data_IF_159496814452
#
_entry.id   IF_159496814452
#
_cell.length_a   1.000
_cell.length_b   1.000
_cell.length_c   1.000
_cell.angle_alpha   90.00
_cell.angle_beta   90.00
_cell.angle_gamma   90.00
#
_symmetry.space_group_name_H-M   'P 1'
#
loop_
_entity.id
_entity.type
_entity.pdbx_description
1 polymer ?
#
# COMPACT_ATOMS: atom_id res chain seq x y z
N UNK A 1 10.66 -36.56 -4.10
CA UNK A 1 11.86 -36.83 -4.78
C UNK A 1 12.60 -36.27 -3.36
N UNK A 2 13.63 -37.00 -2.76
CA UNK A 2 14.41 -36.20 -1.41
C UNK A 2 15.66 -36.14 -2.09
N UNK A 3 15.55 -34.85 -2.36
CA UNK A 3 16.70 -33.76 -2.38
C UNK A 3 17.44 -33.55 -1.64
N UNK A 4 18.70 -34.08 -1.07
CA UNK A 4 19.58 -34.47 -0.03
C UNK A 4 20.22 -32.99 -0.71
N UNK A 5 19.77 -32.05 0.27
CA UNK A 5 20.30 -30.16 0.63
C UNK A 5 21.77 -30.64 1.24
N UNK A 6 22.69 -30.50 0.14
CA UNK A 6 23.81 -30.63 0.50
C UNK A 6 24.11 -29.38 1.71
N UNK A 7 23.48 -28.77 2.88
CA UNK A 7 24.58 -27.54 3.34
C UNK A 7 25.66 -27.89 3.40
N UNK A 8 26.53 -26.75 2.88
CA UNK A 8 28.16 -26.30 3.14
C UNK A 8 28.10 -25.37 4.10
N UNK A 9 29.04 -25.54 4.67
CA UNK A 9 29.70 -24.71 5.97
C UNK A 9 31.24 -24.07 5.20
N UNK A 10 31.33 -22.90 5.58
CA UNK A 10 32.80 -21.98 4.90
C UNK A 10 33.23 -21.25 6.28
N UNK A 11 34.48 -21.20 6.20
CA UNK A 11 35.11 -19.94 7.23
C UNK A 11 35.81 -19.51 6.00
N UNK A 12 35.75 -18.96 4.68
CA UNK A 12 36.37 -18.46 3.84
C UNK A 12 35.82 -17.13 3.83
N UNK A 13 35.52 -16.14 4.98
CA UNK A 13 35.16 -14.42 4.22
C UNK A 13 36.76 -14.21 4.37
N UNK A 14 36.81 -13.26 3.28
CA UNK A 14 37.71 -12.85 3.01
C UNK A 14 37.33 -11.15 3.09
N UNK A 15 35.85 -10.81 3.28
CA UNK A 15 35.76 -8.83 3.61
C UNK A 15 34.70 -9.05 3.61
N UNK A 16 34.46 -8.08 5.07
CA UNK A 16 33.62 -7.53 5.46
C UNK A 16 33.32 -5.85 5.78
N UNK A 17 32.50 -5.39 4.95
CA UNK A 17 31.94 -3.91 4.43
C UNK A 17 30.79 -3.73 4.50
N UNK A 18 30.55 -2.83 5.19
CA UNK A 18 29.11 -1.95 5.21
C UNK A 18 28.22 -3.26 5.68
N UNK A 19 26.93 -3.50 5.29
CA UNK A 19 26.00 -4.67 5.89
C UNK A 19 26.48 -5.54 5.05
N UNK A 20 27.69 -6.10 4.21
CA UNK A 20 28.24 -6.82 2.76
C UNK A 20 29.28 -7.97 3.65
N UNK A 21 29.15 -8.77 3.33
CA UNK A 21 30.57 -9.86 3.68
C UNK A 21 30.16 -10.66 2.49
N UNK A 22 32.06 -11.15 1.88
CA UNK A 22 32.14 -11.92 1.09
C UNK A 22 32.88 -12.97 1.62
N UNK A 23 32.37 -13.97 0.79
CA UNK A 23 32.83 -15.63 1.33
C UNK A 23 33.81 -16.10 -0.16
N UNK A 24 34.69 -16.43 -0.59
CA UNK A 24 35.51 -17.11 -1.23
C UNK A 24 35.81 -18.88 -1.06
N UNK A 25 35.63 -19.11 -2.61
CA UNK A 25 35.80 -20.85 -2.18
C UNK A 25 34.74 -21.35 -2.25
N UNK A 26 33.46 -20.82 -2.32
CA UNK A 26 32.39 -21.14 -2.54
C UNK A 26 31.89 -21.90 -3.78
N UNK A 27 30.97 -23.11 -3.53
CA UNK A 27 30.68 -24.03 -4.95
C UNK A 27 29.37 -24.17 -4.81
N UNK A 28 28.31 -24.48 -5.97
CA UNK A 28 26.58 -24.44 -6.00
C UNK A 28 25.92 -23.53 -5.09
N UNK A 29 26.53 -22.57 -5.21
CA UNK A 29 25.42 -21.44 -4.61
C UNK A 29 25.02 -21.09 -5.32
N UNK A 30 23.82 -20.45 -5.02
CA UNK A 30 22.61 -20.00 -5.75
C UNK A 30 22.30 -18.46 -5.33
N UNK A 31 21.77 -17.68 -6.52
CA UNK A 31 21.82 -16.08 -6.32
C UNK A 31 20.04 -16.28 -5.32
N UNK A 32 20.40 -15.59 -4.63
CA UNK A 32 19.03 -15.31 -3.41
C UNK A 32 19.20 -16.05 -2.15
N UNK A 33 20.23 -17.12 -2.52
CA UNK A 33 20.18 -18.63 -1.78
C UNK A 33 20.26 -17.44 0.33
N UNK A 34 19.51 -18.31 0.78
CA UNK A 34 19.70 -17.57 2.66
C UNK A 34 21.02 -18.64 3.03
N UNK A 35 21.76 -17.75 3.65
CA UNK A 35 23.12 -17.74 4.60
C UNK A 35 22.65 -17.69 5.70
N UNK A 36 23.23 -18.85 6.57
CA UNK A 36 23.18 -18.86 7.97
C UNK A 36 24.65 -18.39 8.57
N UNK A 37 24.78 -17.33 9.34
CA UNK A 37 26.13 -16.99 9.64
C UNK A 37 25.95 -16.89 11.10
N UNK A 38 27.16 -18.03 11.94
CA UNK A 38 27.68 -17.66 13.04
C UNK A 38 28.61 -16.68 13.68
N UNK A 39 28.41 -15.60 14.38
CA UNK A 39 29.84 -14.89 14.68
C UNK A 39 30.55 -15.38 15.55
N UNK A 40 31.42 -14.85 15.78
CA UNK A 40 33.11 -14.95 16.90
C UNK A 40 32.07 -15.55 17.75
N UNK A 41 31.03 -14.45 18.50
CA UNK A 41 30.89 -14.95 19.69
C UNK A 41 29.48 -16.11 19.81
N UNK A 42 29.40 -16.83 18.99
CA UNK A 42 28.46 -17.81 18.78
C UNK A 42 27.27 -16.94 18.66
N UNK A 43 26.46 -15.96 18.26
CA UNK A 43 25.09 -15.35 17.73
C UNK A 43 25.31 -15.64 16.72
N UNK A 44 23.79 -16.24 16.30
CA UNK A 44 23.37 -16.29 14.78
C UNK A 44 22.69 -15.26 14.53
N UNK A 45 23.23 -15.34 12.93
CA UNK A 45 22.72 -14.50 11.93
C UNK A 45 22.19 -14.93 10.58
N UNK A 46 21.23 -13.98 9.85
CA UNK A 46 21.01 -14.52 8.49
C UNK A 46 21.82 -13.77 7.20
N UNK A 47 21.70 -14.07 6.30
CA UNK A 47 21.94 -13.45 5.20
C UNK A 47 21.01 -13.98 4.02
N UNK A 48 21.40 -12.98 2.83
CA UNK A 48 21.00 -13.66 1.21
C UNK A 48 22.44 -13.22 0.46
N UNK A 49 22.26 -14.15 -0.05
CA UNK A 49 23.31 -14.63 -1.69
C UNK A 49 22.82 -13.11 -2.57
N UNK A 50 23.54 -12.25 -2.64
CA UNK A 50 23.75 -10.92 -3.57
C UNK A 50 23.91 -11.46 -4.97
N UNK A 51 25.17 -11.77 -5.25
CA UNK A 51 25.98 -12.00 -6.54
C UNK A 51 26.62 -13.23 -6.07
N UNK A 52 27.08 -13.73 -6.77
CA UNK A 52 27.97 -15.31 -6.91
C UNK A 52 28.74 -14.95 -8.27
N UNK A 53 29.87 -14.99 -8.18
CA UNK A 53 30.68 -14.63 -9.46
C UNK A 53 31.93 -16.16 -9.29
N UNK A 54 32.05 -16.85 -10.02
CA UNK A 54 33.02 -18.51 -10.04
C UNK A 54 32.23 -18.59 -8.59
N UNK A 55 33.84 -18.75 -7.69
CA UNK A 55 33.87 -19.27 -6.29
C UNK A 55 33.85 -18.19 -5.36
N UNK A 56 33.67 -16.82 -5.86
CA UNK A 56 32.78 -15.57 -4.91
C UNK A 56 31.58 -15.32 -4.35
N UNK A 57 30.98 -15.83 -3.48
CA UNK A 57 29.57 -15.19 -2.61
C UNK A 57 29.41 -13.87 -2.49
N UNK A 58 29.05 -13.02 -2.71
CA UNK A 58 28.80 -11.49 -1.57
C UNK A 58 27.56 -11.77 -0.93
N UNK A 59 27.22 -11.71 0.26
CA UNK A 59 26.24 -12.08 1.08
C UNK A 59 25.86 -10.60 2.17
N UNK A 60 24.71 -10.53 1.79
CA UNK A 60 24.24 -9.15 2.53
C UNK A 60 23.72 -9.66 3.98
N UNK A 61 24.68 -9.26 5.18
CA UNK A 61 23.67 -9.61 6.58
C UNK A 61 22.31 -9.04 6.99
N UNK A 62 21.53 -9.90 7.42
CA UNK A 62 20.16 -9.18 7.82
C UNK A 62 20.60 -7.97 9.04
N UNK A 63 20.57 -8.45 9.93
CA UNK A 63 21.10 -8.42 11.36
C UNK A 63 22.25 -7.56 11.49
N UNK A 64 22.91 -7.11 10.11
CA UNK A 64 23.94 -6.42 10.15
C UNK A 64 25.44 -7.09 10.61
N UNK A 65 26.68 -5.85 10.31
CA UNK A 65 28.13 -6.53 10.37
C UNK A 65 28.73 -6.66 11.58
N UNK A 66 28.32 -6.14 12.74
CA UNK A 66 28.80 -5.94 13.55
C UNK A 66 29.80 -7.05 14.25
N UNK A 67 30.67 -7.35 15.07
CA UNK A 67 31.31 -8.56 15.18
C UNK A 67 31.49 -9.68 14.26
N UNK A 68 31.51 -9.35 13.08
CA UNK A 68 31.60 -10.31 12.32
C UNK A 68 33.08 -10.09 11.85
N UNK A 69 33.88 -11.20 11.77
CA UNK A 69 35.61 -11.10 11.16
C UNK A 69 35.90 -12.30 10.11
N UNK A 70 36.68 -12.15 9.61
CA UNK A 70 37.34 -12.67 8.71
C UNK A 70 38.23 -14.01 8.68
N UNK A 71 38.57 -14.73 10.49
CA UNK A 71 38.78 -15.52 10.97
C UNK A 71 37.97 -16.40 11.47
N UNK A 72 37.04 -16.06 12.36
CA UNK A 72 36.22 -16.85 13.32
C UNK A 72 34.63 -17.14 12.83
N UNK A 73 34.50 -16.20 11.50
CA UNK A 73 33.23 -16.64 11.37
C UNK A 73 33.01 -17.42 10.51
N UNK A 74 31.38 -18.25 10.92
CA UNK A 74 31.42 -19.60 10.04
C UNK A 74 29.96 -19.12 8.90
N UNK A 75 30.33 -19.65 7.83
CA UNK A 75 29.15 -19.10 6.97
C UNK A 75 28.23 -20.60 6.63
N UNK A 76 26.90 -20.77 6.56
CA UNK A 76 26.60 -22.06 5.94
C UNK A 76 25.34 -21.54 4.89
N UNK A 77 25.74 -21.98 3.82
CA UNK A 77 24.88 -21.99 2.64
C UNK A 77 23.52 -23.14 2.84
N UNK A 78 22.19 -22.81 2.56
CA UNK A 78 20.91 -23.24 2.97
C UNK A 78 20.48 -24.21 2.09
N UNK A 79 21.10 -23.65 0.58
CA UNK A 79 20.36 -23.98 -1.14
C UNK A 79 19.19 -23.72 -1.06
N UNK A 80 18.30 -22.68 0.02
CA UNK A 80 17.44 -22.44 -0.02
C UNK A 80 16.95 -21.06 -0.54
N UNK A 81 16.14 -20.56 -1.20
CA UNK A 81 15.68 -19.02 -1.15
C UNK A 81 14.84 -18.49 0.60
N UNK A 82 14.35 -17.29 0.51
CA UNK A 82 14.00 -17.30 1.65
C UNK A 82 12.70 -17.30 1.56
N UNK A 83 12.17 -18.04 2.95
CA UNK A 83 10.46 -18.44 2.91
C UNK A 83 10.35 -17.39 4.08
N UNK A 84 8.61 -17.70 4.50
CA UNK A 84 8.08 -17.18 5.48
C UNK A 84 6.92 -18.72 5.73
N UNK A 85 6.84 -18.88 6.85
CA UNK A 85 5.73 -19.92 7.34
C UNK A 85 4.74 -19.28 7.19
N UNK A 86 3.28 -20.04 6.68
CA UNK A 86 2.15 -19.28 6.54
C UNK A 86 1.27 -20.27 7.36
N UNK A 87 0.31 -19.60 7.73
CA UNK A 87 -0.77 -20.39 8.65
C UNK A 87 -2.06 -19.17 8.76
N UNK A 88 -3.05 -19.13 8.58
CA UNK A 88 -4.05 -18.76 9.18
C UNK A 88 -4.19 -18.06 10.90
N UNK A 89 -3.21 -18.79 11.86
CA UNK A 89 -2.78 -18.11 12.73
C UNK A 89 -2.49 -16.60 12.70
N UNK A 90 -1.54 -16.24 11.49
CA UNK A 90 -1.01 -15.10 11.54
C UNK A 90 -2.12 -14.38 11.86
N UNK A 91 -3.48 -14.33 11.31
CA UNK A 91 -4.52 -12.93 11.78
C UNK A 91 -4.66 -12.92 13.25
N UNK A 92 -4.56 -11.59 13.91
CA UNK A 92 -4.44 -11.60 15.27
C UNK A 92 -3.24 -10.71 15.32
N UNK A 93 -1.96 -11.23 14.76
CA UNK A 93 -0.70 -11.16 14.87
C UNK A 93 0.29 -9.78 14.13
N UNK A 94 1.13 -9.55 15.14
CA UNK A 94 2.37 -9.01 14.76
C UNK A 94 3.83 -9.27 14.80
N UNK A 95 4.08 -9.08 13.64
CA UNK A 95 5.41 -9.75 13.17
C UNK A 95 6.33 -8.72 12.91
N UNK A 96 7.66 -8.53 12.58
CA UNK A 96 8.53 -7.98 12.57
C UNK A 96 9.08 -8.08 10.80
N UNK A 97 10.13 -6.91 10.28
CA UNK A 97 10.10 -7.36 8.92
C UNK A 97 10.13 -8.43 8.12
N UNK A 98 11.10 -9.51 9.14
CA UNK A 98 11.23 -10.68 8.62
C UNK A 98 10.43 -11.95 8.86
N UNK A 99 9.28 -11.48 9.47
CA UNK A 99 7.98 -12.49 10.14
C UNK A 99 7.99 -13.20 10.77
N UNK A 100 8.83 -12.64 12.15
CA UNK A 100 8.65 -13.09 13.52
C UNK A 100 8.09 -12.57 14.51
N UNK A 101 7.50 -13.29 14.85
CA UNK A 101 6.23 -12.53 16.08
C UNK A 101 7.21 -11.64 17.04
N UNK A 102 6.02 -10.70 17.52
CA UNK A 102 7.10 -9.37 18.20
C UNK A 102 5.89 -9.09 19.15
N UNK A 103 4.41 -9.61 19.34
CA UNK A 103 3.52 -9.18 20.01
C UNK A 103 3.41 -10.12 21.57
N UNK A 104 4.39 -11.28 21.88
CA UNK A 104 4.94 -12.01 22.40
C UNK A 104 3.79 -12.96 22.94
N UNK A 105 3.18 -13.35 21.69
CA UNK A 105 2.58 -14.16 21.22
C UNK A 105 3.15 -16.25 20.87
N UNK A 106 2.86 -17.12 20.87
CA UNK A 106 3.18 -17.90 20.97
C UNK A 106 4.02 -18.14 19.55
N UNK A 107 5.13 -18.96 18.92
CA UNK A 107 5.36 -19.05 17.42
C UNK A 107 4.31 -19.55 16.97
N UNK A 108 4.00 -19.49 15.41
CA UNK A 108 3.03 -19.61 14.68
C UNK A 108 3.73 -21.09 14.32
N UNK A 109 2.94 -22.06 14.32
CA UNK A 109 3.11 -23.30 13.82
C UNK A 109 2.51 -23.10 12.20
N UNK A 110 3.44 -23.36 11.15
CA UNK A 110 3.35 -23.32 9.81
C UNK A 110 2.31 -24.24 9.04
N UNK A 111 1.56 -23.83 8.44
CA UNK A 111 0.99 -24.99 7.74
C UNK A 111 1.39 -25.52 6.02
N UNK A 112 2.19 -24.09 5.71
CA UNK A 112 2.85 -24.00 4.52
C UNK A 112 3.74 -23.15 5.02
N UNK A 113 5.46 -23.62 4.44
CA UNK A 113 6.67 -22.47 3.78
C UNK A 113 6.50 -21.75 2.26
N UNK A 114 6.48 -21.00 2.22
CA UNK A 114 6.38 -20.33 0.58
C UNK A 114 7.58 -19.06 0.70
N UNK A 115 8.01 -19.02 -0.64
CA UNK A 115 8.79 -18.41 -1.14
C UNK A 115 9.02 -17.16 -1.23
N UNK A 116 9.27 -16.13 -0.60
CA UNK A 116 9.09 -14.95 -0.43
C UNK A 116 8.62 -13.90 -1.28
N UNK A 117 9.28 -14.66 -2.05
CA UNK A 117 9.52 -13.97 -4.04
C UNK A 117 8.01 -14.25 -4.46
N UNK A 118 7.43 -14.54 -4.61
CA UNK A 118 5.91 -15.00 -4.25
C UNK A 118 5.62 -15.71 -5.68
N UNK A 119 4.40 -16.39 -6.42
CA UNK A 119 4.86 -16.90 -7.78
C UNK A 119 4.02 -15.94 -8.77
N UNK A 120 4.91 -15.76 -9.72
CA UNK A 120 4.75 -14.54 -11.14
C UNK A 120 2.85 -15.17 -11.32
N UNK A 121 1.74 -14.56 -11.26
CA UNK A 121 0.17 -14.44 -11.77
C UNK A 121 0.53 -14.42 -12.79
N UNK A 122 0.31 -15.52 -13.92
CA UNK A 122 -0.43 -15.56 -15.20
C UNK A 122 -1.05 -14.55 -15.71
N UNK A 123 -0.09 -13.77 -16.61
CA UNK A 123 -1.43 -12.66 -17.16
C UNK A 123 -2.82 -12.68 -17.82
N UNK A 124 -2.93 -14.19 -18.48
CA UNK A 124 -4.39 -15.42 -19.16
C UNK A 124 -5.02 -15.63 -18.13
N UNK A 125 -4.59 -15.65 -17.03
CA UNK A 125 -5.37 -15.88 -15.86
C UNK A 125 -6.17 -14.86 -15.33
N UNK A 126 -5.50 -13.69 -15.40
CA UNK A 126 -5.81 -12.76 -14.58
C UNK A 126 -7.57 -12.58 -14.70
N UNK A 127 -8.11 -12.16 -13.86
CA UNK A 127 -9.53 -11.56 -14.11
C UNK A 127 -9.68 -9.80 -14.04
N UNK A 128 -10.68 -9.40 -14.67
CA UNK A 128 -10.70 -7.89 -14.79
C UNK A 128 -11.32 -7.92 -13.65
N UNK A 129 -11.29 -7.01 -12.70
CA UNK A 129 -11.66 -6.06 -11.78
C UNK A 129 -12.66 -5.27 -11.56
N UNK A 130 -13.93 -6.32 -11.05
CA UNK A 130 -15.47 -5.35 -11.32
C UNK A 130 -16.23 -5.20 -9.88
N UNK A 131 -15.49 -5.47 -8.57
CA UNK A 131 -16.29 -5.56 -7.13
C UNK A 131 -15.83 -4.66 -6.36
N UNK A 132 -16.57 -3.88 -5.79
CA UNK A 132 -16.85 -2.85 -5.34
C UNK A 132 -16.04 -2.91 -3.76
N UNK A 133 -15.21 -2.27 -3.60
CA UNK A 133 -14.28 -2.34 -2.01
C UNK A 133 -15.21 -1.06 -0.84
N UNK A 134 -15.57 -1.14 -0.18
CA UNK A 134 -15.81 0.03 0.44
C UNK A 134 -14.97 0.38 1.96
N UNK A 135 -14.56 1.50 1.97
CA UNK A 135 -13.55 2.06 2.64
C UNK A 135 -13.59 2.63 3.55
N UNK A 136 -15.01 3.22 3.57
CA UNK A 136 -15.99 4.18 4.42
C UNK A 136 -15.52 5.42 4.09
N UNK A 137 -14.88 5.76 3.56
CA UNK A 137 -14.07 7.72 2.52
C UNK A 137 -15.02 7.84 2.26
N UNK A 138 -15.67 8.67 1.87
CA UNK A 138 -16.52 9.17 0.88
C UNK A 138 -15.90 9.51 -0.35
N UNK A 139 -14.67 10.14 0.07
CA UNK A 139 -13.81 10.98 -1.22
C UNK A 139 -13.09 9.43 -2.24
N UNK A 140 -13.08 8.69 -1.98
CA UNK A 140 -12.54 7.69 -1.96
C UNK A 140 -13.57 6.48 -2.50
N UNK A 141 -14.46 6.20 -2.18
CA UNK A 141 -15.84 5.37 -2.52
C UNK A 141 -16.76 6.04 -3.55
N UNK A 142 -16.87 6.88 -3.10
CA UNK A 142 -17.51 8.27 -4.00
C UNK A 142 -17.29 8.52 -5.53
N UNK A 143 -16.02 8.97 -5.64
CA UNK A 143 -15.14 9.79 -6.30
C UNK A 143 -14.28 8.46 -7.03
N UNK A 144 -13.21 8.11 -6.27
CA UNK A 144 -11.94 7.29 -6.84
C UNK A 144 -12.42 5.82 -6.18
N UNK A 145 -13.48 4.88 -6.60
CA UNK A 145 -13.56 3.64 -5.41
C UNK A 145 -12.51 2.86 -6.21
N UNK A 146 -12.32 2.20 -4.92
CA UNK A 146 -11.18 0.92 -4.85
C UNK A 146 -12.20 -0.56 -5.29
N UNK A 147 -11.52 -0.77 -6.60
CA UNK A 147 -11.88 -2.57 -7.16
C UNK A 147 -11.28 -3.33 -6.53
N UNK A 148 -11.92 -4.48 -6.27
CA UNK A 148 -11.13 -5.63 -5.68
C UNK A 148 -9.95 -6.04 -6.71
N UNK A 149 -8.79 -6.28 -6.21
CA UNK A 149 -7.75 -6.74 -7.30
C UNK A 149 -7.58 -5.63 -7.87
N UNK A 150 -7.84 -4.29 -7.81
CA UNK A 150 -6.63 -3.31 -7.81
C UNK A 150 -5.65 -2.85 -7.37
N UNK A 151 -4.33 -2.33 -7.79
CA UNK A 151 -3.55 -1.23 -6.85
C UNK A 151 -3.87 0.04 -6.88
N UNK A 152 -4.55 1.01 -6.16
CA UNK A 152 -4.54 2.23 -5.93
C UNK A 152 -4.11 2.42 -4.94
N UNK A 153 -2.58 3.09 -5.18
CA UNK A 153 -1.78 4.16 -3.75
C UNK A 153 -2.24 5.27 -3.72
N UNK A 154 -2.13 5.65 -2.53
CA UNK A 154 -1.88 7.16 -1.85
C UNK A 154 -0.82 7.86 -1.90
N UNK A 155 -0.84 9.02 -2.39
CA UNK A 155 0.34 10.08 -2.76
C UNK A 155 -0.23 11.08 -1.57
N UNK A 156 0.64 10.85 -0.28
CA UNK A 156 0.88 12.05 0.58
C UNK A 156 2.06 12.95 0.64
N UNK A 157 1.93 13.64 1.51
CA UNK A 157 3.61 14.78 1.46
C UNK A 157 3.71 14.40 2.97
N UNK A 158 4.70 15.04 3.15
CA UNK A 158 5.62 15.08 4.49
C UNK A 158 4.89 15.76 5.42
N UNK A 159 4.05 15.11 6.36
CA UNK A 159 3.26 15.70 7.63
C UNK A 159 2.49 15.87 7.55
N UNK A 160 1.33 15.43 6.09
CA UNK A 160 0.35 14.71 6.04
C UNK A 160 -0.03 13.66 6.62
N UNK A 161 -1.90 13.79 7.06
CA UNK A 161 -2.34 12.69 8.15
C UNK A 161 -2.69 11.05 7.01
N UNK A 162 -1.33 10.70 6.46
CA UNK A 162 -1.37 9.55 5.62
C UNK A 162 -1.77 7.81 6.86
N UNK A 163 -0.78 8.27 7.91
CA UNK A 163 -1.34 7.25 8.55
C UNK A 163 -2.11 7.18 9.15
N UNK A 164 -2.91 8.16 9.31
CA UNK A 164 -4.73 7.90 10.27
C UNK A 164 -5.53 7.46 9.21
N UNK A 165 -5.17 8.20 8.13
CA UNK A 165 -5.96 7.41 7.01
C UNK A 165 -5.90 5.85 6.56
N UNK A 166 -4.79 5.52 6.40
CA UNK A 166 -4.58 4.23 6.69
C UNK A 166 -4.89 3.22 7.57
N UNK A 167 -4.95 4.03 8.67
CA UNK A 167 -5.30 3.35 10.28
C UNK A 167 -6.67 2.85 9.66
N UNK A 168 -7.69 4.11 9.53
CA UNK A 168 -9.24 4.38 9.29
C UNK A 168 -9.34 3.01 8.43
N UNK A 169 -8.83 2.94 7.03
CA UNK A 169 -9.35 2.36 6.17
C UNK A 169 -8.96 0.73 6.39
N UNK A 170 -8.02 0.71 7.19
CA UNK A 170 -7.35 -0.73 7.59
C UNK A 170 -8.73 -1.24 8.71
N UNK A 171 -9.21 -0.58 9.20
CA UNK A 171 -10.07 -0.76 10.46
C UNK A 171 -11.47 -0.78 9.92
N UNK A 172 -11.77 -0.51 8.77
CA UNK A 172 -12.93 0.01 8.54
C UNK A 172 -13.62 -0.50 6.81
N UNK A 173 -12.25 -0.67 6.26
CA UNK A 173 -12.71 -1.07 4.80
C UNK A 173 -13.22 -3.25 5.13
N UNK A 174 -14.17 -3.01 3.72
CA UNK A 174 -15.28 -4.10 3.56
C UNK A 174 -15.39 -4.78 2.01
N UNK A 175 -15.44 -6.11 1.86
CA UNK A 175 -16.66 -6.45 0.68
C UNK A 175 -18.00 -6.72 1.09
N UNK A 176 -18.60 -5.69 0.58
CA UNK A 176 -19.97 -5.80 0.86
C UNK A 176 -20.84 -7.16 0.29
N UNK A 177 -21.51 -7.65 1.93
CA UNK A 177 -22.08 -9.38 1.59
C UNK A 177 -21.23 -10.10 1.35
N UNK A 178 -19.65 -9.63 1.71
CA UNK A 178 -18.94 -11.16 1.85
C UNK A 178 -17.43 -10.89 2.99
N UNK A 179 -18.34 -9.98 4.30
CA UNK A 179 -17.01 -9.54 5.40
C UNK A 179 -16.56 -10.56 6.48
N UNK A 180 -16.81 -11.73 6.40
CA UNK A 180 -16.55 -12.82 7.06
C UNK A 180 -15.58 -13.53 6.41
N UNK A 181 -15.00 -13.17 4.93
CA UNK A 181 -13.74 -13.68 3.83
C UNK A 181 -12.90 -12.74 3.49
N UNK A 182 -12.93 -11.29 4.27
CA UNK A 182 -12.15 -10.44 4.42
C UNK A 182 -10.87 -10.13 5.39
N UNK A 183 -9.42 -9.91 4.85
CA UNK A 183 -8.49 -9.77 5.91
C UNK A 183 -7.95 -8.60 5.32
N UNK A 184 -6.79 -8.26 6.56
CA UNK A 184 -6.62 -7.03 5.65
C UNK A 184 -4.69 -6.93 6.35
N UNK A 185 -3.93 -7.60 5.66
CA UNK A 185 -2.66 -7.34 5.64
C UNK A 185 -1.85 -5.79 5.61
N UNK A 186 -1.62 -5.32 6.79
CA UNK A 186 -0.65 -4.06 6.95
C UNK A 186 0.88 -4.18 7.51
N UNK A 187 1.56 -3.60 6.16
CA UNK A 187 2.94 -3.65 6.23
C UNK A 187 3.67 -2.14 6.56
N UNK A 188 4.09 -1.81 7.66
CA UNK A 188 4.70 -1.01 7.80
C UNK A 188 6.20 -0.76 7.84
N UNK A 189 7.02 0.16 6.95
CA UNK A 189 8.12 -0.20 6.56
C UNK A 189 9.07 0.83 6.88
N UNK A 190 10.01 1.43 7.90
CA UNK A 190 10.93 2.28 8.37
C UNK A 190 10.22 3.12 8.86
N UNK A 191 9.10 2.82 9.69
CA UNK A 191 8.47 3.77 10.41
C UNK A 191 9.42 4.10 12.26
N UNK A 192 9.13 5.19 12.23
CA UNK A 192 8.89 5.64 13.83
C UNK A 192 8.68 4.46 15.22
N UNK A 193 9.37 4.75 16.33
CA UNK A 193 8.60 3.98 17.31
C UNK A 193 7.15 4.54 17.59
N UNK A 194 7.41 6.06 17.58
CA UNK A 194 5.99 6.62 17.82
C UNK A 194 4.55 6.36 16.69
N UNK A 195 4.96 6.10 15.45
CA UNK A 195 4.20 5.97 14.43
C UNK A 195 3.95 3.98 15.01
N UNK A 196 4.66 2.97 15.15
CA UNK A 196 4.52 2.01 15.72
C UNK A 196 3.38 2.07 16.58
N UNK A 197 3.93 2.61 17.64
CA UNK A 197 2.69 2.52 18.74
C UNK A 197 1.29 3.56 18.41
N UNK A 198 1.69 3.55 17.81
CA UNK A 198 0.16 4.80 16.97
C UNK A 198 -0.51 4.29 16.82
N UNK A 199 0.06 2.86 15.65
CA UNK A 199 -1.03 2.11 15.04
C UNK A 199 -1.40 0.86 15.78
N UNK A 200 -0.80 0.56 16.78
CA UNK A 200 -0.64 -0.64 17.52
C UNK A 200 -1.62 0.13 18.62
N UNK A 201 -1.96 0.72 19.49
CA UNK A 201 -2.75 1.45 20.12
C UNK A 201 -3.92 1.70 19.30
N UNK A 202 -4.43 1.83 18.23
CA UNK A 202 -5.24 2.13 17.39
C UNK A 202 -6.15 1.08 17.07
N UNK A 203 -5.27 -0.16 16.75
CA UNK A 203 -5.63 -1.55 16.07
C UNK A 203 -6.49 -2.44 17.45
N UNK A 204 -6.17 -1.73 18.87
CA UNK A 204 -6.37 -2.79 20.13
C UNK A 204 -7.14 -1.85 20.19
N UNK A 205 -8.02 -0.35 20.36
CA UNK A 205 -8.72 0.38 21.01
C UNK A 205 -9.82 -0.02 20.25
N UNK A 206 -9.28 -0.53 18.82
CA UNK A 206 -10.81 -0.48 18.14
C UNK A 206 -11.30 -2.02 17.40
N UNK A 207 -10.50 -2.76 18.32
CA UNK A 207 -10.73 -4.42 17.92
C UNK A 207 -10.24 -4.71 16.63
N UNK A 208 -10.01 -4.12 15.71
CA UNK A 208 -9.64 -4.37 14.45
C UNK A 208 -8.31 -5.26 13.76
N UNK A 209 -7.48 -5.41 14.63
CA UNK A 209 -6.68 -6.15 15.19
C UNK A 209 -6.63 -7.65 14.77
N UNK A 210 -8.20 -8.18 15.42
CA UNK A 210 -8.83 -9.43 15.01
C UNK A 210 -8.94 -10.20 13.24
N UNK A 211 -9.18 -9.01 12.53
CA UNK A 211 -9.05 -8.98 11.41
C UNK A 211 -7.49 -8.99 10.12
N UNK A 212 -6.57 -8.22 11.17
CA UNK A 212 -5.45 -7.60 10.96
C UNK A 212 -4.49 -8.47 11.01
N UNK A 213 -3.26 -9.03 9.52
CA UNK A 213 -2.19 -9.49 10.28
C UNK A 213 -1.04 -8.22 9.90
N UNK A 214 0.09 -7.63 10.93
CA UNK A 214 0.68 -6.95 10.99
C UNK A 214 1.71 -6.70 10.98
N UNK A 215 2.79 -6.72 9.44
CA UNK A 215 4.08 -6.67 10.01
C UNK A 215 4.58 -5.00 10.02
N UNK A 216 5.70 -4.95 10.82
CA UNK A 216 6.42 -3.75 10.97
C UNK A 216 7.94 -3.89 11.16
N UNK A 217 8.38 -2.64 10.19
CA UNK A 217 10.00 -2.89 10.50
C UNK A 217 10.25 -1.35 10.90
N UNK A 218 10.86 -1.07 12.33
CA UNK A 218 11.09 0.38 12.61
C UNK A 218 12.46 1.22 12.02
N UNK A 219 12.43 2.20 11.89
CA UNK A 219 13.20 2.70 11.68
C UNK A 219 15.10 3.12 11.45
N UNK A 220 14.94 2.19 12.67
CA UNK A 220 16.42 1.78 13.09
C UNK A 220 16.47 0.64 13.15
N UNK A 221 15.49 -0.29 12.36
CA UNK A 221 15.91 -1.38 11.52
C UNK A 221 17.19 -1.93 10.71
N UNK A 222 17.52 -3.09 10.29
CA UNK A 222 18.60 -2.85 9.09
C UNK A 222 17.61 -2.61 7.73
N UNK A 223 18.27 -2.35 7.24
CA UNK A 223 17.46 -1.59 5.78
C UNK A 223 17.05 -2.76 4.80
N UNK A 224 17.81 -4.05 4.89
CA UNK A 224 16.93 -5.39 4.42
C UNK A 224 15.95 -5.87 4.90
N UNK A 225 15.52 -5.55 6.31
CA UNK A 225 14.55 -6.27 6.71
C UNK A 225 13.52 -5.48 6.01
N UNK A 226 13.43 -4.42 5.71
CA UNK A 226 12.52 -3.24 5.20
C UNK A 226 12.33 -3.68 3.47
N UNK A 227 13.31 -4.23 2.90
CA UNK A 227 13.16 -4.62 1.62
C UNK A 227 12.03 -5.89 1.52
N UNK A 228 12.60 -6.73 2.58
CA UNK A 228 12.04 -7.91 3.04
C UNK A 228 10.29 -8.18 3.40
N UNK A 229 10.12 -6.86 4.18
CA UNK A 229 8.89 -6.51 4.50
C UNK A 229 7.75 -6.80 3.85
N UNK A 230 7.26 -6.11 2.59
CA UNK A 230 6.79 -6.12 1.32
C UNK A 230 6.50 -7.32 1.06
N UNK A 231 7.60 -8.01 0.80
CA UNK A 231 7.29 -9.77 0.33
C UNK A 231 6.87 -10.20 1.29
N UNK A 232 7.41 -10.59 2.65
CA UNK A 232 6.67 -11.32 3.22
C UNK A 232 5.30 -11.18 3.59
N UNK A 233 4.88 -9.87 3.73
CA UNK A 233 3.41 -9.46 3.80
C UNK A 233 2.58 -9.68 2.30
N UNK A 234 2.77 -9.79 1.46
CA UNK A 234 2.08 -10.61 -0.28
C UNK A 234 2.24 -11.68 0.17
N UNK A 235 3.41 -12.67 0.84
CA UNK A 235 3.08 -14.25 0.51
C UNK A 235 2.13 -14.33 1.40
N UNK A 236 1.98 -13.85 2.58
CA UNK A 236 0.76 -14.30 3.98
C UNK A 236 -0.33 -13.94 2.80
N UNK A 237 -0.17 -12.66 2.06
CA UNK A 237 -1.62 -12.61 1.10
C UNK A 237 -1.97 -13.05 0.25
N UNK A 238 -0.98 -14.31 -0.78
CA UNK A 238 -1.05 -15.12 -1.20
C UNK A 238 -2.14 -16.15 -1.04
N UNK A 239 -1.20 -16.64 0.38
CA UNK A 239 -2.00 -18.13 1.21
C UNK A 239 -3.17 -17.77 1.60
N UNK A 240 -3.68 -16.46 2.35
CA UNK A 240 -4.66 -16.16 2.74
C UNK A 240 -5.88 -16.19 1.10
N UNK A 241 -5.38 -15.17 -0.06
CA UNK A 241 -6.27 -15.00 -1.12
C UNK A 241 -6.48 -16.84 -1.56
N UNK A 242 -5.21 -17.30 -1.73
CA UNK A 242 -5.29 -18.29 -3.24
C UNK A 242 -5.67 -19.76 -2.36
N UNK A 243 -5.44 -19.82 -0.61
CA UNK A 243 -5.15 -21.30 -0.18
C UNK A 243 -6.34 -21.27 0.46
N UNK A 244 -6.79 -19.73 0.84
CA UNK A 244 -7.81 -19.76 1.74
C UNK A 244 -9.56 -19.63 1.47
N UNK A 245 -9.18 -18.79 0.11
CA UNK A 245 -9.97 -18.36 -0.50
C UNK A 245 -10.42 -16.59 0.06
N UNK A 246 -9.84 -16.19 0.50
CA UNK A 246 -10.11 -14.51 1.50
C UNK A 246 -10.03 -13.45 0.26
N UNK A 247 -10.73 -12.82 0.33
CA UNK A 247 -10.32 -11.17 0.02
C UNK A 247 -9.62 -10.82 0.92
N UNK A 248 -8.45 -10.25 -0.10
CA UNK A 248 -7.74 -9.53 0.99
C UNK A 248 -7.22 -8.28 0.56
N UNK A 249 -7.34 -7.58 1.63
CA UNK A 249 -6.77 -5.66 1.13
C UNK A 249 -5.36 -5.78 2.34
N UNK A 250 -4.12 -5.24 1.34
CA UNK A 250 -2.95 -5.26 1.72
C UNK A 250 -2.43 -3.52 1.41
N UNK A 251 -2.31 -3.26 2.87
CA UNK A 251 -1.90 -1.35 3.14
C UNK A 251 -0.33 -1.76 3.33
N UNK A 252 0.15 -1.43 2.03
CA UNK A 252 2.22 -0.86 2.42
C UNK A 252 1.81 0.25 2.61
N UNK A 253 2.94 0.68 3.87
CA UNK A 253 3.53 2.07 4.44
C UNK A 253 4.61 2.33 5.16
N UNK A 254 5.52 2.92 4.72
CA UNK A 254 5.84 3.56 3.76
C UNK A 254 6.52 3.61 2.40
N UNK A 255 5.87 3.53 1.19
CA UNK A 255 6.88 2.59 0.24
C UNK A 255 8.02 4.04 -0.18
N UNK A 256 7.82 4.90 -0.32
CA UNK A 256 9.26 5.97 -0.25
C UNK A 256 10.11 5.44 0.48
N UNK A 257 9.75 5.27 1.97
CA UNK A 257 11.22 4.08 2.69
C UNK A 257 11.54 3.19 2.58
N UNK A 258 10.58 2.29 1.62
CA UNK A 258 11.53 1.37 1.13
C UNK A 258 12.11 1.73 -0.29
N UNK A 259 12.07 2.64 -1.04
CA UNK A 259 12.75 2.79 -2.22
C UNK A 259 14.60 3.35 -1.52
N UNK A 260 14.08 4.33 -0.40
CA UNK A 260 15.09 4.58 0.35
C UNK A 260 16.56 3.72 0.77
N UNK A 261 15.57 2.61 0.89
CA UNK A 261 16.09 1.00 1.78
C UNK A 261 16.92 0.79 0.18
N UNK A 262 16.19 0.66 -0.51
CA UNK A 262 16.39 0.07 -2.08
C UNK A 262 18.07 1.14 -2.89
N UNK A 263 17.95 2.44 -2.41
CA UNK A 263 18.95 3.27 -2.75
C UNK A 263 20.36 2.85 -1.86
N UNK A 264 20.28 2.95 -0.29
CA UNK A 264 20.89 2.60 0.26
C UNK A 264 21.60 1.35 0.18
N UNK A 265 21.14 0.19 -0.26
CA UNK A 265 21.83 -1.16 -0.35
C UNK A 265 22.59 -0.85 -2.08
N UNK A 266 21.83 -0.26 -3.09
CA UNK A 266 22.55 0.01 -4.22
C UNK A 266 23.62 0.85 -3.92
N UNK A 267 24.06 1.62 -3.14
CA UNK A 267 25.06 2.63 -2.80
C UNK A 267 26.10 1.84 -2.14
N UNK A 268 25.31 1.10 -1.34
CA UNK A 268 26.88 0.10 -0.87
C UNK A 268 27.03 -0.81 -1.53
N UNK A 269 26.43 -1.80 -2.29
CA UNK A 269 27.23 -2.23 -3.40
C UNK A 269 27.90 -1.73 -4.62
N UNK A 270 28.19 -0.40 -5.03
CA UNK A 270 28.83 0.47 -5.43
C UNK A 270 27.97 0.45 -6.85
N UNK A 271 26.89 0.06 -6.88
CA UNK A 271 26.13 -0.17 -8.18
C UNK A 271 26.28 1.51 -9.43
N UNK A 272 25.82 1.35 -10.07
CA UNK A 272 25.48 2.70 -10.90
C UNK A 272 24.52 3.05 -11.10
N UNK A 273 24.29 4.61 -10.00
CA UNK A 273 22.84 5.50 -9.51
C UNK A 273 22.14 5.37 -11.29
N UNK A 274 20.73 5.20 -11.24
CA UNK A 274 19.97 6.03 -12.09
C UNK A 274 19.41 6.99 -11.77
N UNK A 275 18.28 7.45 -12.05
CA UNK A 275 17.82 8.78 -11.64
C UNK A 275 17.36 9.05 -9.92
N UNK A 276 18.43 10.24 -9.65
CA UNK A 276 17.96 11.11 -8.53
C UNK A 276 18.60 10.01 -7.18
N UNK A 277 19.61 9.00 -8.02
CA UNK A 277 20.43 8.29 -6.74
C UNK A 277 19.85 6.76 -6.84
N UNK A 278 18.76 6.60 -7.31
CA UNK A 278 17.82 4.99 -7.25
C UNK A 278 18.19 4.21 -8.15
N UNK A 279 18.44 3.19 -7.61
CA UNK A 279 18.87 2.09 -8.44
C UNK A 279 18.32 1.78 -9.74
N UNK A 280 19.27 1.32 -11.23
CA UNK A 280 18.46 1.06 -12.29
C UNK A 280 16.70 0.67 -12.18
N UNK A 281 16.95 -0.27 -11.81
CA UNK A 281 16.17 -1.84 -11.81
C UNK A 281 14.72 -1.53 -10.61
N UNK A 282 14.61 -0.38 -9.90
CA UNK A 282 14.03 0.33 -8.82
C UNK A 282 12.13 -0.11 -9.59
N UNK A 283 12.22 0.27 -10.88
CA UNK A 283 11.10 0.26 -11.65
C UNK A 283 10.79 -1.67 -11.74
N UNK A 284 11.70 -2.38 -11.89
CA UNK A 284 10.92 -3.79 -11.78
C UNK A 284 10.97 -4.29 -10.62
N UNK A 285 11.33 -3.52 -9.40
CA UNK A 285 11.14 -4.49 -8.62
C UNK A 285 9.99 -3.96 -7.61
N UNK A 286 9.69 -2.29 -7.96
CA UNK A 286 8.00 -2.01 -7.62
C UNK A 286 7.24 -2.79 -8.50
N UNK A 287 7.54 -3.18 -9.58
CA UNK A 287 6.50 -3.92 -10.51
C UNK A 287 6.28 -5.22 -10.08
N UNK A 288 7.50 -5.87 -9.21
CA UNK A 288 7.32 -7.25 -8.57
C UNK A 288 6.73 -7.23 -7.30
N UNK A 289 7.02 -6.00 -6.92
CA UNK A 289 5.35 -6.11 -5.86
C UNK A 289 3.98 -5.46 -5.66
N UNK A 290 3.58 -5.10 -6.53
CA UNK A 290 2.24 -4.75 -7.01
C UNK A 290 1.90 -5.57 -7.93
N UNK A 291 2.67 -5.87 -8.91
CA UNK A 291 2.17 -7.10 -9.75
C UNK A 291 1.70 -8.37 -8.65
N UNK A 292 1.69 -8.61 -7.46
CA UNK A 292 1.21 -9.52 -6.91
C UNK A 292 -0.37 -9.21 -6.55
N UNK A 293 -0.87 -7.98 -7.04
CA UNK A 293 -2.20 -7.96 -6.45
C UNK A 293 -2.81 -8.54 -7.94
N UNK A 294 -4.28 -8.84 -7.43
CA UNK A 294 -5.36 -9.09 -8.48
C UNK A 294 -6.50 -10.03 -8.09
N UNK A 295 -6.91 -10.79 -8.93
CA UNK A 295 -7.83 -11.69 -9.04
C UNK A 295 -7.49 -12.58 -9.87
N UNK A 296 -7.86 -14.27 -9.78
CA UNK A 296 -7.47 -15.27 -10.52
C UNK A 296 -8.50 -16.45 -11.22
N UNK A 297 -8.68 -16.51 -12.93
CA UNK A 297 -9.62 -17.06 -12.95
C UNK A 297 -10.08 -18.16 -12.13
N UNK A 298 -10.97 -18.79 -11.56
CA UNK A 298 -11.19 -19.94 -10.96
C UNK A 298 -10.94 -19.85 -9.17
N UNK A 299 -10.05 -18.76 -9.21
CA UNK A 299 -9.91 -18.47 -7.45
C UNK A 299 -10.99 -17.92 -7.03
N UNK A 300 -11.66 -17.61 -5.81
CA UNK A 300 -12.85 -17.25 -5.14
C UNK A 300 -11.90 -15.93 -4.08
N UNK A 301 -10.50 -16.16 -3.87
CA UNK A 301 -9.59 -15.00 -3.07
C UNK A 301 -9.37 -13.81 -4.17
N UNK A 302 -8.69 -13.04 -3.52
CA UNK A 302 -8.29 -11.79 -4.83
C UNK A 302 -7.01 -11.10 -3.79
N UNK A 303 -6.37 -10.02 -4.06
CA UNK A 303 -5.05 -9.66 -3.29
C UNK A 303 -5.92 -8.26 -4.41
N UNK A 304 -5.81 -7.08 -3.35
CA UNK A 304 -5.91 -5.71 -3.50
C UNK A 304 -4.89 -4.89 -2.87
N UNK A 305 -4.45 -4.23 -3.39
CA UNK A 305 -3.09 -3.36 -2.54
C UNK A 305 -3.53 -1.79 -2.73
N UNK A 306 -3.40 -1.36 -1.40
CA UNK A 306 -3.60 0.35 -1.32
C UNK A 306 -1.81 0.45 -0.49
N UNK A 307 -0.90 0.68 -1.98
CA UNK A 307 0.15 1.41 -1.31
C UNK A 307 0.48 3.05 -0.72
N UNK A 308 0.98 3.34 0.00
CA UNK A 308 1.37 4.29 0.98
C UNK A 308 2.53 4.82 0.57
N UNK A 309 2.36 6.03 -0.26
CA UNK A 309 4.37 6.82 -0.24
C UNK A 309 4.22 8.27 0.10
N UNK A 310 4.99 8.89 0.82
CA UNK A 310 5.10 10.42 0.67
C UNK A 310 6.34 10.75 -0.61
N UNK A 311 5.27 11.53 -1.16
CA UNK A 311 6.15 12.49 -2.11
C UNK A 311 7.33 13.41 -1.51
N UNK A 312 8.66 13.16 -1.94
CA UNK A 312 9.86 14.19 -1.72
C UNK A 312 9.33 15.52 -2.03
N UNK A 313 9.23 16.42 -1.52
CA UNK A 313 8.93 18.16 -1.41
C UNK A 313 7.60 18.18 -2.11
N UNK A 314 6.47 17.53 -2.05
CA UNK A 314 5.35 17.12 -2.55
C UNK A 314 5.15 16.91 -4.16
N UNK A 315 6.39 16.59 -4.89
CA UNK A 315 6.72 16.51 -6.15
C UNK A 315 6.07 15.50 -7.06
N UNK A 316 5.03 15.19 -7.26
CA UNK A 316 4.33 14.20 -8.16
C UNK A 316 5.75 13.42 -9.09
N UNK A 317 6.47 14.69 -9.82
CA UNK A 317 7.38 13.77 -10.56
C UNK A 317 8.31 13.17 -10.21
N UNK A 318 8.49 13.00 -9.07
CA UNK A 318 10.11 12.55 -8.51
C UNK A 318 9.52 11.10 -8.66
N UNK A 319 10.55 10.11 -8.99
CA UNK A 319 10.99 8.83 -9.35
C UNK A 319 9.91 7.82 -8.34
N UNK A 320 9.73 8.02 -7.62
CA UNK A 320 9.03 7.17 -6.46
C UNK A 320 7.53 7.47 -6.73
N UNK A 321 6.46 8.10 -6.74
CA UNK A 321 5.97 8.66 -7.10
C UNK A 321 5.29 8.36 -8.95
N UNK A 322 6.09 9.07 -10.02
CA UNK A 322 5.96 8.80 -11.59
C UNK A 322 5.99 7.18 -11.59
N UNK A 323 7.08 6.39 -11.28
CA UNK A 323 7.24 5.05 -11.65
C UNK A 323 5.62 3.88 -10.59
N UNK A 324 5.60 4.37 -9.53
CA UNK A 324 4.28 3.72 -9.04
C UNK A 324 3.02 4.05 -9.51
N UNK A 325 2.87 5.41 -9.97
CA UNK A 325 1.59 5.79 -10.91
C UNK A 325 1.89 5.11 -12.54
N UNK A 326 2.64 4.29 -12.91
CA UNK A 326 2.81 3.66 -14.22
C UNK A 326 2.50 2.43 -14.07
N UNK A 327 2.92 1.56 -12.45
CA UNK A 327 2.39 0.23 -12.81
C UNK A 327 1.38 0.10 -12.07
N UNK A 328 0.35 1.25 -11.30
CA UNK A 328 -1.01 1.00 -10.96
C UNK A 328 -1.81 1.81 -11.35
N UNK A 329 -2.93 1.08 -11.21
CA UNK A 329 -4.47 1.71 -11.95
C UNK A 329 -4.82 2.96 -11.23
N UNK A 330 -4.33 3.91 -11.17
CA UNK A 330 -4.50 5.35 -10.72
C UNK A 330 -4.08 5.69 -9.32
N UNK A 331 -4.42 6.64 -8.47
CA UNK A 331 -3.64 7.48 -7.21
C UNK A 331 -4.49 8.15 -7.11
N UNK A 332 -4.68 8.14 -5.27
CA UNK A 332 -5.32 9.05 -4.17
C UNK A 332 -4.09 9.96 -4.26
N UNK A 333 -4.84 11.29 -3.95
CA UNK A 333 -3.40 12.80 -3.92
C UNK A 333 -3.96 13.07 -2.65
N UNK A 334 -3.37 13.29 -2.08
CA UNK A 334 -3.53 14.31 -0.37
C UNK A 334 -2.66 15.72 -0.62
N UNK A 335 -3.96 16.41 -0.22
CA UNK A 335 -3.41 17.96 -0.86
C UNK A 335 -3.29 18.57 0.67
N UNK A 336 -1.72 19.66 1.04
CA UNK A 336 -1.17 20.57 1.75
C UNK A 336 -2.42 21.29 2.21
N UNK A 337 -3.03 22.07 0.79
CA UNK A 337 -4.09 22.86 0.57
C UNK A 337 -5.60 23.05 1.83
N UNK A 338 -6.03 21.43 1.29
CA UNK A 338 -6.93 20.80 1.85
C UNK A 338 -6.43 20.75 3.94
N UNK A 339 -5.60 20.37 3.81
CA UNK A 339 -4.79 19.84 4.88
C UNK A 339 -4.70 21.00 5.88
N UNK A 340 -4.41 22.43 5.66
CA UNK A 340 -4.21 23.43 6.05
C UNK A 340 -5.59 24.08 6.47
N UNK A 341 -6.56 23.61 5.96
CA UNK A 341 -8.06 24.50 6.20
C UNK A 341 -8.26 23.61 7.26
N UNK A 342 -7.79 22.77 7.81
CA UNK A 342 -7.95 21.62 9.09
C UNK A 342 -9.31 20.76 8.37
N UNK A 343 -9.07 20.23 7.13
CA UNK A 343 -10.15 19.42 6.69
C UNK A 343 -9.36 18.27 6.71
N UNK A 344 -10.07 16.98 7.13
CA UNK A 344 -9.90 15.28 7.29
C UNK A 344 -10.70 14.83 6.47
N UNK A 345 -10.55 13.29 5.76
CA UNK A 345 -8.95 12.99 5.34
C UNK A 345 -8.82 14.34 3.80
N UNK A 346 -7.14 14.85 3.69
CA UNK A 346 -7.10 15.93 2.71
C UNK A 346 -7.07 15.13 1.71
N UNK A 347 -7.85 14.84 1.32
CA UNK A 347 -7.69 14.19 -0.43
C UNK A 347 -8.58 15.22 -1.28
N UNK A 348 -6.99 15.70 -2.05
CA UNK A 348 -7.80 16.35 -3.21
C UNK A 348 -8.40 15.05 -4.56
N UNK A 349 -9.92 15.56 -4.58
CA UNK A 349 -10.61 14.70 -5.88
C UNK A 349 -10.08 15.18 -6.79
N UNK A 350 -9.81 16.56 -7.31
CA UNK A 350 -8.98 16.79 -8.89
C UNK A 350 -7.90 15.79 -9.42
N UNK A 351 -6.63 15.93 -8.84
CA UNK A 351 -5.21 15.08 -9.54
C UNK A 351 -5.99 13.50 -8.86
N UNK A 352 -6.66 12.81 -8.46
CA UNK A 352 -7.16 11.83 -8.11
C UNK A 352 -8.06 11.09 -9.18
N UNK A 353 -7.75 9.84 -9.29
CA UNK A 353 -8.30 8.75 -10.24
C UNK A 353 -8.32 7.58 -9.92
N UNK A 354 -9.12 6.69 -10.09
CA UNK A 354 -9.42 5.53 -10.11
C UNK A 354 -9.59 5.04 -11.66
N UNK A 355 -8.52 4.14 -12.14
CA UNK A 355 -9.30 3.72 -13.51
C UNK A 355 -9.82 2.71 -13.82
N UNK A 356 -10.34 1.73 -12.75
CA UNK A 356 -11.19 0.83 -12.47
C UNK A 356 -12.05 0.70 -12.44
N UNK A 357 -12.74 2.23 -11.47
CA UNK A 357 -13.64 2.84 -10.79
C UNK A 357 -14.94 2.21 -11.81
N UNK A 358 -15.02 2.64 -12.99
CA UNK A 358 -16.05 2.14 -13.82
C UNK A 358 -16.93 0.86 -14.11
N UNK A 359 -15.47 -0.30 -13.47
CA UNK A 359 -16.15 -1.52 -13.48
C UNK A 359 -16.44 -2.13 -11.98
N UNK A 360 -16.20 -1.23 -11.36
CA UNK A 360 -16.40 -1.59 -9.59
C UNK A 360 -17.76 -0.56 -9.40
N UNK A 361 -18.69 0.13 -10.12
CA UNK A 361 -19.67 0.84 -9.49
C UNK A 361 -21.26 0.53 -10.15
N UNK A 362 -22.17 0.70 -9.65
CA UNK A 362 -23.64 0.75 -10.59
C UNK A 362 -24.18 -1.07 -10.11
N UNK A 363 -25.12 -0.72 -10.85
CA UNK A 363 -26.02 -2.19 -10.62
C UNK A 363 -26.22 -2.78 -9.08
N UNK A 364 -26.06 -4.10 -9.34
CA UNK A 364 -25.74 -4.57 -7.78
C UNK A 364 -24.05 -4.20 -6.93
N UNK A 365 -23.78 -3.62 -7.38
CA UNK A 365 -22.63 -3.38 -6.39
C UNK A 365 -22.48 -1.85 -5.75
N UNK A 366 -22.88 -0.63 -6.29
CA UNK A 366 -23.36 0.05 -5.66
C UNK A 366 -25.00 0.84 -6.05
N UNK A 367 -24.84 1.87 -6.30
CA UNK A 367 -26.35 2.30 -6.74
C UNK A 367 -26.21 3.04 -8.36
N UNK A 368 -27.71 2.84 -9.46
CA UNK A 368 -26.76 3.33 -10.43
C UNK A 368 -26.42 4.65 -10.94
N UNK A 369 -27.31 5.27 -9.79
CA UNK A 369 -26.35 6.83 -10.21
C UNK A 369 -25.05 7.14 -9.78
N UNK A 370 -24.58 6.32 -9.29
CA UNK A 370 -23.33 6.63 -9.04
C UNK A 370 -22.27 7.59 -9.53
N UNK A 371 -22.37 6.77 -11.26
CA UNK A 371 -21.16 7.29 -11.92
C UNK A 371 -21.55 8.77 -12.53
N UNK A 372 -23.08 8.84 -12.68
CA UNK A 372 -23.52 10.36 -12.80
C UNK A 372 -23.48 11.22 -11.75
N UNK A 373 -23.56 10.99 -10.24
CA UNK A 373 -23.47 11.58 -8.93
C UNK A 373 -21.81 12.37 -8.98
N UNK A 374 -20.90 11.26 -9.54
CA UNK A 374 -19.58 11.15 -9.05
C UNK A 374 -19.01 12.30 -10.36
N UNK A 375 -19.28 12.34 -11.49
CA UNK A 375 -18.56 12.88 -12.71
C UNK A 375 -19.40 14.38 -12.42
N UNK A 376 -20.93 14.81 -11.77
CA UNK A 376 -21.17 16.06 -11.50
C UNK A 376 -21.03 16.73 -10.43
N UNK A 377 -20.25 15.97 -9.15
CA UNK A 377 -19.64 16.57 -8.11
C UNK A 377 -18.48 16.72 -8.62
N UNK A 378 -17.62 16.14 -9.03
CA UNK A 378 -15.93 16.49 -9.60
C UNK A 378 -16.02 17.58 -10.70
N UNK A 379 -17.20 17.77 -11.71
CA UNK A 379 -17.21 19.02 -12.44
C UNK A 379 -17.87 20.19 -11.72
N UNK A 380 -18.60 19.83 -10.57
CA UNK A 380 -18.61 21.04 -9.65
C UNK A 380 -17.84 21.74 -9.11
N UNK A 381 -17.10 21.05 -8.56
CA UNK A 381 -15.94 21.11 -7.58
C UNK A 381 -14.92 22.33 -8.41
N UNK A 382 -14.43 21.29 -9.44
CA UNK A 382 -13.90 21.51 -10.63
C UNK A 382 -13.81 23.02 -10.58
N UNK A 383 -15.40 23.69 -11.17
CA UNK A 383 -15.66 24.69 -11.64
C UNK A 383 -15.37 25.86 -10.48
N UNK A 384 -15.70 25.49 -8.74
CA UNK A 384 -15.98 26.17 -8.14
C UNK A 384 -14.42 26.53 -7.75
N UNK A 385 -13.52 25.53 -8.11
CA UNK A 385 -11.80 25.87 -7.25
C UNK A 385 -11.52 27.05 -8.78
N UNK A 386 -11.60 26.99 -10.02
CA UNK A 386 -11.72 27.55 -10.98
C UNK A 386 -11.82 29.35 -10.14
N UNK A 387 -13.51 29.01 -10.14
CA UNK A 387 -13.41 30.69 -10.10
C UNK A 387 -13.44 30.99 -8.70
N UNK A 388 -12.11 30.31 -7.14
CA UNK A 388 -12.03 30.72 -6.09
C UNK A 388 -10.60 31.49 -6.72
N UNK A 389 -10.20 30.92 -8.03
CA UNK A 389 -8.75 31.79 -8.29
C UNK A 389 -9.51 32.82 -8.96
N UNK A 390 -10.02 32.64 -10.09
CA UNK A 390 -11.04 34.62 -10.37
C UNK A 390 -10.99 35.29 -9.68
N UNK A 391 -11.94 34.72 -8.29
CA UNK A 391 -12.00 35.67 -7.29
C UNK A 391 -11.38 36.29 -6.78
N UNK A 392 -9.93 35.57 -6.60
CA UNK A 392 -8.44 36.24 -6.24
C UNK A 392 -7.91 37.73 -7.15
N UNK A 393 -8.44 37.29 -8.10
CA UNK A 393 -8.44 38.53 -9.42
C UNK A 393 -8.73 39.62 -9.69
N UNK A 394 -10.25 38.87 -9.69
CA UNK A 394 -11.35 40.24 -9.84
C UNK A 394 -11.96 40.75 -8.95
N UNK A 395 -12.07 40.11 -8.03
CA UNK A 395 -13.10 40.10 -6.78
C UNK A 395 -14.70 39.56 -7.06
N UNK A 396 -15.29 39.35 -5.61
CA UNK A 396 -16.29 38.75 -5.69
C UNK A 396 -17.61 39.59 -6.51
N UNK A 397 -17.59 40.66 -6.81
CA UNK A 397 -18.75 41.80 -7.73
C UNK A 397 -18.66 41.34 -9.18
N UNK A 398 -17.52 40.88 -9.87
CA UNK A 398 -17.55 40.27 -10.53
C UNK A 398 -18.69 39.04 -11.05
N UNK A 399 -18.74 38.04 -10.14
CA UNK A 399 -19.69 37.08 -10.59
C UNK A 399 -20.96 37.19 -10.24
N UNK A 400 -21.36 36.28 -11.45
CA UNK A 400 -22.75 36.13 -11.62
C UNK A 400 -23.25 34.95 -10.73
N UNK A 401 -24.66 35.40 -10.65
CA UNK A 401 -25.46 34.43 -9.44
C UNK A 401 -25.17 33.05 -9.60
N UNK A 402 -24.97 32.81 -10.47
CA UNK A 402 -24.52 31.13 -11.20
C UNK A 402 -23.33 30.56 -10.59
N UNK A 403 -22.40 31.94 -10.72
CA UNK A 403 -21.29 31.37 -10.17
C UNK A 403 -20.83 31.42 -8.68
N UNK A 404 -22.00 32.23 -8.09
CA UNK A 404 -21.64 32.16 -6.38
C UNK A 404 -22.19 30.89 -6.08
N UNK A 405 -23.25 30.56 -6.75
CA UNK A 405 -23.40 28.80 -6.26
C UNK A 405 -23.08 27.84 -6.84
N UNK A 406 -21.94 27.81 -7.68
CA UNK A 406 -20.58 27.08 -7.99
C UNK A 406 -19.40 27.07 -6.93
N UNK A 407 -19.55 28.65 -6.08
CA UNK A 407 -18.59 28.82 -4.70
C UNK A 407 -19.05 28.43 -3.48
N UNK A 408 -20.52 28.41 -3.57
CA UNK A 408 -20.80 27.86 -1.92
C UNK A 408 -20.77 26.24 -2.45
N UNK A 409 -21.48 25.84 -3.47
CA UNK A 409 -21.10 24.38 -3.46
C UNK A 409 -19.69 23.69 -3.43
N UNK A 410 -18.50 24.49 -4.07
CA UNK A 410 -17.38 23.99 -3.79
C UNK A 410 -16.70 23.84 -2.20
N UNK A 411 -17.91 24.98 -1.36
CA UNK A 411 -17.19 24.93 -0.28
C UNK A 411 -18.16 23.90 0.84
N UNK A 412 -19.06 24.08 0.08
CA UNK A 412 -19.69 22.85 1.32
C UNK A 412 -19.55 21.70 0.79
N UNK A 413 -18.73 21.28 -0.57
CA UNK A 413 -18.42 19.77 -0.82
C UNK A 413 -17.24 19.66 0.19
N UNK A 414 -16.08 20.78 0.50
CA UNK A 414 -14.90 20.40 0.87
C UNK A 414 -15.42 20.13 2.68
N UNK A 415 -16.58 21.01 2.91
CA UNK A 415 -17.09 21.12 4.80
C UNK A 415 -18.00 19.80 4.96
N UNK A 416 -18.38 19.36 4.22
CA UNK A 416 -19.30 18.50 4.40
C UNK A 416 -19.20 16.73 3.49
N UNK A 417 -18.25 17.17 2.11
CA UNK A 417 -18.48 15.61 1.23
C UNK A 417 -16.85 14.85 1.86
N UNK A 418 -16.09 16.16 1.54
CA UNK A 418 -14.12 15.68 2.11
C UNK A 418 -14.13 15.30 3.47
N UNK A 419 -14.87 16.37 4.31
CA UNK A 419 -14.60 16.40 5.46
C UNK A 419 -15.56 15.19 6.52
N UNK A 420 -14.98 14.24 6.96
CA UNK A 420 -15.04 13.31 8.00
C UNK A 420 -14.48 13.22 9.15
N UNK A 421 -14.95 12.80 10.11
CA UNK A 421 -13.84 12.51 11.26
C UNK A 421 -13.57 11.36 11.29
N UNK A 422 -12.05 10.95 12.12
CA UNK A 422 -11.15 9.87 11.86
C UNK A 422 -11.88 8.43 12.33
N UNK A 423 -13.01 8.67 12.92
CA UNK A 423 -13.72 7.28 13.32
C UNK A 423 -15.30 7.35 12.00
N UNK A 424 -15.46 7.78 11.65
CA UNK A 424 -16.82 7.63 10.59
C UNK A 424 -16.37 6.58 9.51
N UNK A 425 -17.70 5.71 9.63
CA UNK A 425 -17.72 4.93 8.44
C UNK A 425 -18.71 5.63 7.38
N UNK A 426 -18.91 5.78 6.68
CA UNK A 426 -19.74 6.51 5.73
C UNK A 426 -19.47 4.89 4.58
N UNK A 427 -20.89 4.53 4.82
CA UNK A 427 -21.80 3.88 3.34
C UNK A 427 -21.57 4.22 2.08
N UNK A 428 -21.03 3.61 1.09
CA UNK A 428 -21.29 4.16 -0.15
C UNK A 428 -22.67 4.88 -0.07
N UNK A 429 -23.96 4.55 0.48
CA UNK A 429 -25.44 4.93 -0.11
C UNK A 429 -25.48 6.07 0.55
N UNK A 430 -24.87 6.75 1.79
CA UNK A 430 -24.68 7.85 2.50
C UNK A 430 -23.83 8.51 1.94
N UNK A 431 -22.53 8.31 2.01
CA UNK A 431 -22.23 9.00 0.40
C UNK A 431 -22.65 9.68 -0.84
N UNK A 432 -23.62 9.08 -1.58
CA UNK A 432 -24.24 9.32 -2.46
C UNK A 432 -25.40 10.33 -2.02
N UNK A 433 -26.06 10.06 -0.56
CA UNK A 433 -27.67 10.53 -0.42
C UNK A 433 -27.00 12.08 0.07
N UNK A 434 -25.50 12.22 0.32
CA UNK A 434 -24.97 13.70 0.71
C UNK A 434 -24.34 14.16 -0.73
N UNK A 435 -24.03 13.28 -1.56
CA UNK A 435 -23.49 13.95 -2.66
C UNK A 435 -24.77 14.93 -3.49
N UNK A 436 -25.71 14.68 -3.22
CA UNK A 436 -27.44 14.35 -3.87
C UNK A 436 -27.29 15.97 -3.05
N UNK A 437 -27.67 15.88 -1.77
CA UNK A 437 -27.81 16.98 -0.41
C UNK A 437 -27.21 18.45 -1.49
N UNK A 438 -25.81 17.70 -1.51
CA UNK A 438 -25.04 19.15 -2.33
C UNK A 438 -25.48 19.65 -3.55
N UNK A 439 -25.77 18.24 -4.49
CA UNK A 439 -26.13 19.03 -5.97
C UNK A 439 -27.36 20.21 -5.63
N UNK A 440 -27.87 19.86 -4.59
CA UNK A 440 -29.39 20.81 -4.59
C UNK A 440 -28.90 22.36 -4.83
N UNK A 441 -27.81 22.42 -4.14
CA UNK A 441 -27.23 23.46 -3.82
C UNK A 441 -27.16 24.52 -5.41
N UNK A 442 -26.84 23.94 -7.01
CA UNK A 442 -26.55 23.93 -8.26
C UNK A 442 -28.47 24.04 -8.89
N UNK A 443 -28.31 24.88 -9.71
CA UNK A 443 -29.76 25.08 -10.60
C UNK A 443 -29.82 23.48 -10.90
N UNK A 444 -30.93 23.28 -10.99
CA UNK A 444 -31.09 22.16 -11.66
C UNK A 444 -30.30 21.89 -13.09
N UNK A 445 -30.71 23.43 -13.87
CA UNK A 445 -30.52 22.92 -15.68
C UNK A 445 -28.62 22.50 -15.27
N UNK A 446 -28.08 22.55 -14.54
CA UNK A 446 -26.54 22.75 -14.42
C UNK A 446 -26.01 21.08 -13.91
N UNK A 447 -26.93 20.67 -14.03
CA UNK A 447 -27.09 19.34 -13.57
C UNK A 447 -26.86 18.31 -15.19
N UNK A 448 -26.31 18.43 -15.65
CA UNK A 448 -26.18 17.98 -16.91
C UNK A 448 -25.08 16.92 -17.02
N UNK A 449 -24.73 16.45 -16.44
CA UNK A 449 -24.19 14.99 -15.75
C UNK A 449 -24.77 13.46 -15.33
N UNK A 450 -25.96 14.15 -14.94
CA UNK A 450 -26.93 12.81 -14.35
C UNK A 450 -28.18 12.65 -14.96
N UNK A 451 -28.46 11.81 -15.32
CA UNK A 451 -29.66 11.39 -15.70
C UNK A 451 -30.72 12.24 -15.80
N UNK A 452 -32.11 12.66 -16.15
CA UNK A 452 -33.21 13.67 -15.30
C UNK A 452 -33.97 12.55 -14.74
N UNK A 453 -34.02 10.82 -15.16
CA UNK A 453 -34.93 10.05 -14.66
C UNK A 453 -34.07 9.87 -12.72
N UNK A 454 -32.28 10.17 -12.54
CA UNK A 454 -32.39 9.89 -11.19
C UNK A 454 -32.38 11.32 -10.29
N UNK A 455 -32.35 12.25 -11.05
CA UNK A 455 -32.63 13.78 -10.60
C UNK A 455 -34.12 13.64 -10.21
N UNK A 456 -34.78 13.06 -11.29
CA UNK A 456 -36.62 12.89 -10.25
C UNK A 456 -36.26 11.94 -8.81
N UNK A 457 -35.76 11.49 -9.08
CA UNK A 457 -36.00 10.26 -7.98
C UNK A 457 -34.85 10.58 -6.73
N UNK A 458 -34.20 11.04 -6.69
CA UNK A 458 -33.07 11.96 -5.63
C UNK A 458 -32.49 13.16 -5.51
N UNK A 459 -32.93 13.72 -6.20
CA UNK A 459 -33.18 15.23 -6.07
C UNK A 459 -33.67 15.62 -4.34
N UNK A 460 -33.38 16.14 -3.87
CA UNK A 460 -34.35 16.67 -2.36
C UNK A 460 -35.22 17.44 -2.93
N UNK A 461 -36.28 17.29 -2.49
CA UNK A 461 -37.67 18.30 -2.97
C UNK A 461 -37.40 19.64 -1.80
N UNK A 462 -37.54 20.09 -2.48
CA UNK A 462 -38.34 22.07 -2.10
C UNK A 462 -39.03 21.86 -0.60
N UNK A 463 -38.98 21.95 0.75
CA UNK A 463 -40.04 21.59 1.54
C UNK A 463 -40.94 22.99 1.86
#
# INVERSE_FOLDING_TARGET
>A
MNTNIKTREYTTVSEVSGPLMVVEGVEGVGYNEIVDIETPNGEKRSGQVLEVTKDVAVIQVFEGTNDLNTKDTKTRFTGQTAKIGVSRDMMGRIFNGIGKPIDGGPEIIPDEELDINGAPMNPASREFPEEFIQTGISTIDGMNTLVRGQKLPIFSGSGLPHNDLAVQIARQAKVLGAEDEFAVIFAAMGITNEEANFFMRDFERTGALEKLTVFMNLADDPAIERILTPKMALTTAEYYAFTLGMQVLVILTDMTNYCEALREISAAREEVPGRRGYPGYMYTDLAGIYERAGRIDGQEGSITQMPILVMPQDDITHPIPDLTGYITEGQIVLSREISRKGIYPPVDVLPSLSRLMSGGIGGDKTRDDHSGVSDQLYSAYAEGRELRDLVAVVGEEALTERDQKFLEFAQAFEDQFITQSKDEDRTIFETLDLGWSLLKILPKAELKRVKEEFIEQYLPKDD
#
